data_IF_204362337947
#
_entry.id   IF_204362337947
#
_cell.length_a   1.000
_cell.length_b   1.000
_cell.length_c   1.000
_cell.angle_alpha   90.00
_cell.angle_beta   90.00
_cell.angle_gamma   90.00
#
_symmetry.space_group_name_H-M   'P 1'
#
loop_
_entity.id
_entity.type
_entity.pdbx_description
1 polymer ?
#
# COMPACT_ATOMS: atom_id res chain seq x y z
N UNK A 1 -22.94 -46.49 46.83
CA UNK A 1 -22.97 -45.85 45.72
C UNK A 1 -21.86 -44.85 45.71
N UNK A 2 -20.87 -45.37 44.47
CA UNK A 2 -19.99 -43.84 44.33
C UNK A 2 -20.17 -43.61 43.14
N UNK A 3 -20.25 -42.08 43.14
CA UNK A 3 -20.72 -41.28 42.44
C UNK A 3 -19.79 -40.67 41.33
N UNK A 4 -19.30 -41.21 39.93
CA UNK A 4 -18.28 -40.38 39.62
C UNK A 4 -18.45 -39.46 38.74
N UNK A 5 -18.16 -38.30 39.12
CA UNK A 5 -18.75 -37.02 38.28
C UNK A 5 -17.34 -37.04 37.34
N UNK A 6 -17.37 -36.50 36.20
CA UNK A 6 -16.68 -36.38 34.85
C UNK A 6 -16.33 -34.50 35.13
N UNK A 7 -15.61 -34.13 35.43
CA UNK A 7 -15.24 -32.81 34.95
C UNK A 7 -14.73 -32.78 33.66
N UNK A 8 -15.85 -32.43 32.78
CA UNK A 8 -15.69 -31.70 31.32
C UNK A 8 -14.73 -30.22 31.39
N UNK A 9 -13.79 -31.11 31.10
CA UNK A 9 -12.41 -29.79 31.18
C UNK A 9 -12.16 -29.14 29.67
N UNK A 10 -13.33 -28.05 29.70
CA UNK A 10 -13.29 -27.10 28.23
C UNK A 10 -11.85 -26.03 28.41
N UNK A 11 -11.04 -26.97 27.45
CA UNK A 11 -9.89 -26.35 27.17
C UNK A 11 -10.51 -25.28 26.12
N UNK A 12 -10.29 -24.11 26.34
CA UNK A 12 -10.18 -22.68 25.52
C UNK A 12 -8.94 -22.96 25.05
N UNK A 13 -8.98 -23.16 24.15
CA UNK A 13 -7.67 -22.64 22.91
C UNK A 13 -7.68 -21.30 22.76
N UNK A 14 -6.98 -20.22 23.23
CA UNK A 14 -6.68 -18.67 22.93
C UNK A 14 -5.98 -18.94 22.11
N UNK A 15 -6.83 -18.79 20.72
CA UNK A 15 -6.32 -18.24 19.65
C UNK A 15 -5.48 -16.93 19.56
N UNK A 16 -4.22 -16.46 20.30
CA UNK A 16 -3.40 -15.49 19.73
C UNK A 16 -3.11 -15.22 18.76
N UNK A 17 -3.78 -14.00 18.13
CA UNK A 17 -3.47 -13.75 16.21
C UNK A 17 -2.50 -13.04 16.65
N UNK A 18 -0.89 -13.61 16.11
CA UNK A 18 0.15 -12.38 16.14
C UNK A 18 0.18 -11.36 15.49
N UNK A 19 -0.27 -10.45 16.01
CA UNK A 19 -0.22 -9.03 14.62
C UNK A 19 1.24 -8.91 14.63
N UNK A 20 1.45 -8.32 13.09
CA UNK A 20 2.49 -8.86 12.71
C UNK A 20 3.15 -7.13 13.10
N UNK A 21 4.39 -7.35 14.20
CA UNK A 21 5.22 -6.39 14.95
C UNK A 21 6.25 -5.81 14.01
N UNK A 22 5.82 -4.28 13.32
CA UNK A 22 6.69 -3.22 13.24
C UNK A 22 8.23 -3.60 13.67
N UNK A 23 9.11 -4.39 12.85
CA UNK A 23 10.51 -4.61 13.50
C UNK A 23 11.45 -3.16 12.76
N UNK A 24 12.72 -3.23 13.66
CA UNK A 24 13.61 -2.44 13.38
C UNK A 24 15.24 -2.58 13.02
N UNK A 25 15.87 -2.10 12.42
CA UNK A 25 17.16 -1.97 11.73
C UNK A 25 17.38 -0.96 12.05
N UNK A 26 18.96 -0.74 13.21
CA UNK A 26 19.74 0.24 13.22
C UNK A 26 21.29 0.12 12.70
N UNK A 27 21.27 1.05 11.72
CA UNK A 27 22.69 0.76 11.03
C UNK A 27 23.84 2.37 11.59
N UNK A 28 24.89 2.29 12.14
CA UNK A 28 25.81 3.10 12.42
C UNK A 28 26.94 4.02 11.54
N UNK A 29 27.10 5.00 11.55
CA UNK A 29 28.14 5.83 10.75
C UNK A 29 29.34 6.29 11.59
N UNK A 30 30.11 6.62 10.93
CA UNK A 30 31.43 7.22 11.33
C UNK A 30 31.14 8.96 12.06
N UNK A 31 32.04 9.04 13.35
CA UNK A 31 32.10 10.54 12.50
C UNK A 31 32.05 11.69 11.96
N UNK A 32 30.77 12.40 11.91
CA UNK A 32 30.73 13.32 10.80
C UNK A 32 30.85 12.40 9.05
N UNK A 33 30.25 11.70 9.13
CA UNK A 33 30.36 10.61 7.76
C UNK A 33 29.27 10.26 7.87
N UNK A 34 28.77 10.35 5.89
CA UNK A 34 27.49 10.06 5.84
C UNK A 34 27.29 8.75 5.15
N UNK A 35 28.44 8.34 4.09
CA UNK A 35 28.78 7.60 3.44
C UNK A 35 28.80 5.98 4.11
N UNK A 36 28.60 4.65 3.46
CA UNK A 36 28.07 3.49 4.58
C UNK A 36 29.98 2.82 4.78
N UNK A 37 30.24 2.93 6.03
CA UNK A 37 31.00 2.61 6.42
C UNK A 37 31.37 0.82 6.07
N UNK A 38 32.10 0.33 6.11
CA UNK A 38 32.38 -1.15 6.00
C UNK A 38 31.77 -2.19 6.99
N UNK A 39 31.47 -1.69 7.75
CA UNK A 39 30.31 -2.48 8.90
C UNK A 39 28.90 -2.75 8.88
N UNK A 40 28.25 -0.88 8.48
CA UNK A 40 27.28 -0.61 8.29
C UNK A 40 26.90 -1.65 6.73
N UNK A 41 27.84 -1.61 5.48
CA UNK A 41 27.39 -2.58 4.85
C UNK A 41 26.87 -3.55 4.68
N UNK A 42 28.45 -4.47 5.77
CA UNK A 42 27.68 -5.53 5.98
C UNK A 42 26.58 -5.87 6.73
N UNK A 43 26.45 -5.10 7.58
CA UNK A 43 25.17 -4.97 8.66
C UNK A 43 24.13 -5.00 7.98
N UNK A 44 23.80 -4.56 6.59
CA UNK A 44 22.93 -4.26 5.91
C UNK A 44 22.42 -5.29 4.49
N UNK A 45 23.73 -6.08 4.33
CA UNK A 45 24.22 -7.20 3.88
C UNK A 45 24.15 -8.63 4.14
N UNK A 46 23.86 -8.40 5.81
CA UNK A 46 23.73 -9.64 6.01
C UNK A 46 21.89 -9.71 6.72
N UNK A 47 21.51 -8.20 7.22
CA UNK A 47 19.97 -8.17 7.00
C UNK A 47 19.59 -8.36 5.80
N UNK A 48 19.43 -7.86 4.46
CA UNK A 48 18.98 -8.86 3.37
C UNK A 48 19.14 -9.72 3.47
N UNK A 49 20.54 -10.39 3.37
CA UNK A 49 20.15 -12.21 3.53
C UNK A 49 19.28 -12.83 4.22
N UNK A 50 19.44 -12.56 5.54
CA UNK A 50 18.13 -12.84 6.52
C UNK A 50 16.85 -12.71 6.20
N UNK A 51 16.35 -11.19 4.96
CA UNK A 51 15.30 -10.90 5.16
C UNK A 51 14.82 -10.54 3.89
N UNK A 52 14.28 -11.79 2.85
CA UNK A 52 13.97 -11.82 1.80
C UNK A 52 12.89 -11.22 0.93
N UNK A 53 11.77 -11.03 2.27
CA UNK A 53 10.51 -10.58 1.83
C UNK A 53 10.18 -9.01 2.94
N UNK A 54 10.24 -8.26 2.79
CA UNK A 54 10.42 -7.07 3.72
C UNK A 54 9.50 -5.99 2.69
N UNK A 55 8.72 -4.91 3.61
CA UNK A 55 8.46 -3.73 2.87
C UNK A 55 9.77 -3.30 4.05
N UNK A 56 10.07 -1.73 3.88
CA UNK A 56 10.27 -0.95 4.61
C UNK A 56 9.53 0.57 4.74
N UNK A 57 8.68 0.99 6.11
CA UNK A 57 8.01 1.79 6.28
C UNK A 57 8.67 2.77 6.92
N UNK A 58 9.49 2.86 7.19
CA UNK A 58 10.43 4.16 7.89
C UNK A 58 11.92 4.21 7.80
N UNK A 59 12.80 5.16 7.49
CA UNK A 59 14.09 5.91 7.23
C UNK A 59 14.48 6.63 8.19
N UNK A 60 14.84 6.93 9.31
CA UNK A 60 15.19 7.61 10.08
C UNK A 60 16.58 7.87 10.77
N UNK A 61 17.23 9.13 10.60
CA UNK A 61 18.13 9.84 10.59
C UNK A 61 18.64 10.50 12.12
N UNK A 62 19.94 10.34 12.53
CA UNK A 62 20.15 11.20 13.79
C UNK A 62 21.82 11.02 13.68
N UNK A 63 22.05 12.11 14.31
CA UNK A 63 22.99 12.67 15.13
C UNK A 63 23.67 12.75 16.73
N UNK A 64 25.07 12.89 16.37
CA UNK A 64 25.15 12.85 18.00
C UNK A 64 25.10 14.84 17.74
N UNK A 65 25.39 15.25 19.81
CA UNK A 65 24.93 16.19 19.65
C UNK A 65 26.78 16.95 19.73
N UNK A 66 27.39 16.62 18.96
CA UNK A 66 28.61 17.39 18.15
C UNK A 66 28.06 17.96 17.18
N UNK A 67 27.96 19.38 16.82
CA UNK A 67 27.86 20.05 15.67
C UNK A 67 26.85 21.31 15.94
N UNK A 68 27.34 22.43 14.98
CA UNK A 68 25.16 23.09 15.18
C UNK A 68 23.96 22.67 14.48
N UNK A 69 22.69 22.89 15.22
CA UNK A 69 21.97 22.29 14.97
C UNK A 69 21.39 21.95 13.89
N UNK A 70 21.38 22.90 12.92
CA UNK A 70 21.15 22.81 11.07
C UNK A 70 22.51 22.13 10.52
N UNK A 71 23.50 22.13 10.77
CA UNK A 71 24.53 21.26 10.36
C UNK A 71 24.04 19.25 10.44
N UNK A 72 23.44 19.16 11.60
CA UNK A 72 22.94 17.83 12.00
C UNK A 72 21.95 17.35 11.61
N UNK A 73 21.02 18.15 11.01
CA UNK A 73 19.72 17.83 10.32
C UNK A 73 20.40 17.74 9.32
N UNK A 74 20.99 18.17 8.22
CA UNK A 74 21.58 17.96 6.84
C UNK A 74 22.41 16.68 6.85
N UNK A 75 23.50 16.61 8.00
CA UNK A 75 24.00 15.57 7.76
C UNK A 75 23.07 14.21 7.89
N UNK A 76 22.42 14.40 9.39
CA UNK A 76 21.28 12.99 9.24
C UNK A 76 20.14 12.56 8.04
N UNK A 77 19.77 13.58 7.50
CA UNK A 77 19.65 13.70 6.17
C UNK A 77 20.03 12.69 5.27
N UNK A 78 21.52 13.43 4.92
CA UNK A 78 22.43 12.41 3.77
C UNK A 78 22.87 11.31 4.65
N UNK A 79 22.95 10.88 5.54
CA UNK A 79 22.82 9.18 5.83
C UNK A 79 21.52 8.82 5.14
N UNK A 80 20.47 9.31 5.86
CA UNK A 80 19.23 8.74 5.54
C UNK A 80 19.06 7.96 3.88
N UNK A 81 19.67 9.18 2.89
CA UNK A 81 19.47 9.39 1.63
C UNK A 81 20.47 7.91 1.01
N UNK A 82 21.43 7.57 1.84
CA UNK A 82 22.66 7.05 1.72
C UNK A 82 22.04 5.30 2.19
N UNK A 83 21.51 5.35 3.00
CA UNK A 83 20.87 3.90 3.08
C UNK A 83 19.67 4.13 1.85
N UNK A 84 18.83 4.67 2.01
CA UNK A 84 17.78 4.51 1.11
C UNK A 84 18.53 4.08 -0.66
N UNK A 85 19.17 5.02 -0.94
CA UNK A 85 19.63 4.75 -2.16
C UNK A 85 20.58 3.14 -2.42
N UNK A 86 21.16 2.54 -0.99
CA UNK A 86 21.66 1.14 -1.14
C UNK A 86 20.06 0.66 -0.98
N UNK A 87 19.50 0.53 -0.45
CA UNK A 87 17.90 -0.56 -0.03
C UNK A 87 17.72 -0.58 -1.61
N UNK A 88 17.79 0.79 -2.90
CA UNK A 88 16.74 0.59 -3.65
C UNK A 88 17.37 -0.31 -4.74
N UNK A 89 18.51 0.07 -4.73
CA UNK A 89 19.66 -0.67 -5.41
C UNK A 89 19.80 -2.33 -5.31
N UNK A 90 19.53 -2.43 -4.12
CA UNK A 90 19.30 -3.85 -3.95
C UNK A 90 17.99 -4.17 -3.99
N UNK A 91 17.18 -3.32 -4.64
CA UNK A 91 15.85 -3.88 -5.27
C UNK A 91 14.61 -4.18 -3.82
N UNK A 92 15.22 -3.51 -2.56
CA UNK A 92 13.97 -3.26 -1.23
C UNK A 92 13.13 -2.89 -1.92
N UNK A 93 12.00 -3.38 -1.57
CA UNK A 93 10.42 -2.50 -1.49
C UNK A 93 10.13 -1.85 -0.34
N UNK A 94 9.95 -0.52 -0.93
CA UNK A 94 9.45 0.43 0.01
C UNK A 94 7.93 0.65 0.13
N UNK A 95 7.27 0.82 0.77
CA UNK A 95 5.90 1.19 1.29
C UNK A 95 5.88 2.39 0.25
N UNK A 96 4.65 2.35 0.08
CA UNK A 96 3.81 3.51 -0.22
C UNK A 96 3.52 4.54 0.36
N UNK A 97 3.60 5.41 0.59
CA UNK A 97 4.10 6.66 1.93
C UNK A 97 4.97 6.20 3.26
N UNK A 98 5.90 6.02 2.56
CA UNK A 98 7.07 5.70 3.59
C UNK A 98 7.70 7.13 4.23
N UNK A 99 7.80 6.60 5.41
CA UNK A 99 8.39 8.31 6.10
C UNK A 99 9.76 7.90 6.10
N UNK A 100 10.54 9.50 5.44
CA UNK A 100 12.06 9.56 5.52
C UNK A 100 12.03 10.92 6.29
N UNK A 101 12.90 10.90 7.69
CA UNK A 101 13.31 12.03 8.53
C UNK A 101 14.68 11.77 9.08
N UNK A 102 15.31 13.27 8.73
CA UNK A 102 16.53 13.45 9.72
C UNK A 102 16.22 14.29 10.81
N UNK A 103 16.33 13.83 11.81
CA UNK A 103 15.91 14.51 13.69
C UNK A 103 17.49 15.30 14.31
N UNK A 104 18.39 15.21 12.77
CA UNK A 104 19.69 16.02 13.84
C UNK A 104 19.99 15.92 14.77
N UNK A 105 19.88 15.94 15.95
CA UNK A 105 20.32 16.18 17.17
C UNK A 105 18.95 15.62 18.57
N UNK A 106 17.75 16.28 17.85
CA UNK A 106 16.60 16.45 18.42
C UNK A 106 16.05 14.90 18.80
N UNK A 107 16.23 14.23 19.24
CA UNK A 107 15.62 13.00 20.10
C UNK A 107 16.28 12.75 21.60
N UNK A 108 15.61 11.74 21.97
CA UNK A 108 16.73 11.12 23.54
C UNK A 108 17.69 10.35 23.10
N UNK A 109 18.83 11.07 23.05
CA UNK A 109 20.44 10.44 23.04
C UNK A 109 20.75 9.18 23.74
N UNK A 110 21.08 8.71 23.76
CA UNK A 110 22.00 7.51 24.63
C UNK A 110 23.19 8.67 25.08
N UNK A 111 23.87 7.95 26.34
CA UNK A 111 24.46 8.38 26.99
C UNK A 111 26.16 7.87 26.14
N UNK A 112 25.97 6.82 24.99
CA UNK A 112 27.16 6.29 24.46
C UNK A 112 27.21 7.27 23.03
N UNK A 113 28.10 8.32 22.39
CA UNK A 113 28.41 9.00 21.44
C UNK A 113 27.68 8.40 20.18
N UNK A 114 28.47 7.32 19.84
CA UNK A 114 28.61 6.35 18.79
C UNK A 114 27.31 6.26 18.66
N UNK A 115 26.24 5.70 19.80
CA UNK A 115 25.20 4.94 19.43
C UNK A 115 23.86 5.88 18.59
N UNK A 116 24.14 7.20 19.03
CA UNK A 116 23.39 8.63 18.57
C UNK A 116 24.13 8.31 16.88
N UNK A 117 24.84 8.26 16.38
CA UNK A 117 25.25 7.85 15.11
C UNK A 117 24.52 7.22 14.13
N UNK A 118 23.26 7.54 13.41
CA UNK A 118 22.42 6.13 13.50
C UNK A 118 21.58 6.34 12.17
N UNK A 119 21.05 5.54 11.35
CA UNK A 119 19.92 5.30 11.21
C UNK A 119 18.86 4.10 11.04
N UNK A 120 17.63 5.04 11.52
CA UNK A 120 17.06 3.34 12.25
C UNK A 120 15.77 3.20 10.38
N UNK A 121 15.77 1.30 10.50
CA UNK A 121 14.88 1.46 9.47
C UNK A 121 13.99 0.46 9.73
N UNK A 122 13.02 0.94 9.99
CA UNK A 122 11.50 -0.12 9.95
C UNK A 122 10.94 -0.47 8.67
N UNK A 123 10.77 -1.60 9.27
CA UNK A 123 10.29 -2.58 8.47
C UNK A 123 9.18 -3.46 8.82
N UNK A 124 8.04 -3.97 7.68
CA UNK A 124 7.24 -5.34 8.05
C UNK A 124 8.13 -6.35 7.27
N UNK A 125 8.25 -7.86 8.22
CA UNK A 125 8.04 -8.86 6.83
C UNK A 125 6.97 -8.98 5.94
N UNK A 126 7.10 -8.95 5.12
CA UNK A 126 6.23 -9.10 4.17
C UNK A 126 5.95 -11.02 4.82
N UNK A 127 5.20 -11.63 5.49
CA UNK A 127 4.90 -12.85 5.48
C UNK A 127 5.28 -13.67 4.32
N UNK A 128 5.66 -14.61 3.31
CA UNK A 128 5.38 -14.84 2.23
C UNK A 128 4.26 -15.17 1.84
N UNK A 129 3.85 -14.73 1.00
CA UNK A 129 2.58 -14.65 0.22
C UNK A 129 2.64 -15.93 -0.35
N UNK A 130 2.14 -17.37 0.74
CA UNK A 130 1.27 -18.05 0.12
C UNK A 130 0.59 -17.19 -0.26
N UNK A 131 -0.08 -17.53 -1.37
CA UNK A 131 -0.84 -17.03 -2.67
C UNK A 131 -2.09 -16.88 -1.37
N UNK A 132 -2.47 -15.81 -0.93
CA UNK A 132 -3.38 -15.25 0.40
C UNK A 132 -4.38 -15.81 -0.84
N UNK A 133 -4.90 -16.82 0.13
CA UNK A 133 -6.28 -17.15 -0.77
C UNK A 133 -7.42 -16.22 -0.95
N UNK A 134 -7.29 -14.77 -1.38
CA UNK A 134 -8.43 -14.38 -1.38
C UNK A 134 -9.22 -15.58 -2.58
N UNK A 135 -10.59 -15.67 -1.73
CA UNK A 135 -11.52 -16.73 -2.03
C UNK A 135 -11.43 -16.76 -3.73
N UNK A 136 -11.03 -17.97 -4.29
CA UNK A 136 -10.56 -18.00 -5.42
C UNK A 136 -11.98 -17.78 -6.46
N UNK A 137 -13.38 -17.67 -5.17
CA UNK A 137 -14.52 -17.26 -6.05
C UNK A 137 -14.50 -15.36 -6.21
N UNK A 138 -13.54 -14.44 -5.60
CA UNK A 138 -13.37 -13.16 -5.77
C UNK A 138 -13.01 -12.81 -7.27
N UNK A 139 -11.46 -13.74 -7.33
CA UNK A 139 -10.98 -13.80 -8.62
C UNK A 139 -11.96 -14.24 -9.85
N UNK A 140 -12.79 -15.21 -9.49
CA UNK A 140 -13.32 -16.19 -10.63
C UNK A 140 -14.50 -15.25 -10.85
N UNK A 141 -15.38 -13.82 -10.26
CA UNK A 141 -16.61 -13.37 -10.40
C UNK A 141 -16.29 -12.13 -11.29
N UNK A 142 -14.88 -11.64 -11.62
CA UNK A 142 -14.91 -10.41 -12.50
C UNK A 142 -14.38 -10.58 -13.50
N UNK A 143 -13.66 -11.61 -13.64
CA UNK A 143 -13.04 -12.48 -15.10
C UNK A 143 -14.53 -13.21 -15.85
N UNK A 144 -15.14 -13.72 -14.78
CA UNK A 144 -16.50 -14.55 -15.58
C UNK A 144 -17.31 -13.17 -16.08
N UNK A 145 -18.00 -11.87 -15.06
CA UNK A 145 -18.55 -11.25 -15.72
C UNK A 145 -17.87 -10.70 -17.09
N UNK A 146 -16.37 -10.45 -17.27
CA UNK A 146 -15.75 -9.53 -18.39
C UNK A 146 -16.31 -10.81 -19.23
N UNK A 147 -15.94 -11.99 -19.27
CA UNK A 147 -16.23 -13.03 -19.85
C UNK A 147 -17.88 -13.15 -21.27
N UNK A 148 -18.13 -13.13 -19.99
CA UNK A 148 -19.88 -13.04 -20.20
C UNK A 148 -20.72 -11.67 -20.68
N UNK A 149 -19.73 -10.21 -20.75
CA UNK A 149 -20.24 -9.51 -20.87
C UNK A 149 -20.15 -9.10 -22.87
N UNK A 150 -20.93 -8.08 -22.96
CA UNK A 150 -21.16 -7.25 -24.39
C UNK A 150 -21.09 -5.86 -24.44
N UNK A 151 -20.49 -5.55 -25.35
CA UNK A 151 -20.33 -3.62 -25.34
C UNK A 151 -21.80 -3.49 -24.92
N UNK A 152 -21.60 -2.16 -23.86
CA UNK A 152 -21.97 -1.48 -23.50
C UNK A 152 -23.04 -2.03 -21.64
N UNK A 153 -21.85 -3.27 -21.42
CA UNK A 153 -22.59 -3.71 -20.14
C UNK A 153 -21.37 -2.73 -19.14
N UNK A 154 -21.96 -2.61 -17.84
CA UNK A 154 -21.12 -1.56 -16.89
C UNK A 154 -21.10 -2.98 -15.59
N UNK A 155 -19.43 -2.79 -15.26
CA UNK A 155 -19.11 -4.35 -14.43
C UNK A 155 -18.64 -3.26 -12.90
N UNK A 156 -19.27 -3.60 -12.12
CA UNK A 156 -18.74 -2.45 -10.73
C UNK A 156 -16.84 -3.29 -10.25
N UNK A 157 -15.84 -2.54 -9.75
CA UNK A 157 -14.96 -3.58 -9.64
C UNK A 157 -15.43 -3.08 -8.12
N UNK A 158 -15.30 -4.70 -7.34
CA UNK A 158 -15.64 -5.01 -6.00
C UNK A 158 -14.16 -4.19 -5.40
N UNK A 159 -14.35 -4.40 -4.35
CA UNK A 159 -13.35 -3.65 -3.15
C UNK A 159 -12.07 -2.82 -4.11
N UNK A 160 -12.73 -2.15 -4.68
CA UNK A 160 -11.51 -0.81 -4.90
C UNK A 160 -11.96 0.23 -4.17
N UNK A 161 -10.73 0.54 -3.74
CA UNK A 161 -11.11 1.80 -2.09
C UNK A 161 -9.59 2.72 -2.35
N UNK A 162 -10.39 3.88 -1.97
CA UNK A 162 -9.11 5.22 -2.07
C UNK A 162 -9.03 5.68 -0.73
N UNK A 163 -7.88 6.59 -0.42
CA UNK A 163 -7.28 7.27 0.67
C UNK A 163 -8.53 8.34 0.67
N UNK A 164 -9.42 9.09 1.39
CA UNK A 164 -10.30 9.90 1.55
C UNK A 164 -9.77 11.29 1.20
N UNK A 165 -10.96 11.44 0.28
CA UNK A 165 -10.58 13.01 -0.55
C UNK A 165 -9.63 13.12 -1.74
N UNK A 166 -9.01 11.42 -1.58
CA UNK A 166 -7.85 11.17 -2.66
C UNK A 166 -8.06 9.86 -3.83
N UNK A 167 -7.34 10.42 -4.44
CA UNK A 167 -6.98 9.29 -5.89
C UNK A 167 -5.79 7.82 -5.43
N UNK A 168 -5.12 8.39 -4.40
CA UNK A 168 -4.07 6.87 -3.66
C UNK A 168 -5.25 5.92 -3.09
N UNK A 169 -5.44 5.09 -4.74
CA UNK A 169 -5.88 3.77 -4.07
C UNK A 169 -4.94 2.90 -2.49
N UNK A 170 -5.47 2.29 -1.99
CA UNK A 170 -5.31 1.67 -0.69
C UNK A 170 -4.60 0.12 -0.76
N UNK A 171 -3.59 -0.19 -0.09
CA UNK A 171 -3.00 -1.11 -0.92
C UNK A 171 -4.01 -2.76 -0.48
N UNK A 172 -5.00 -2.74 0.10
CA UNK A 172 -6.32 -3.70 0.10
C UNK A 172 -7.10 -4.06 -1.35
N UNK A 173 -7.06 -2.79 -2.08
CA UNK A 173 -7.38 -2.72 -3.44
C UNK A 173 -5.97 -3.25 -4.49
N UNK A 174 -5.19 -3.19 -4.16
CA UNK A 174 -4.03 -3.70 -5.13
C UNK A 174 -4.68 -4.97 -5.88
N UNK A 175 -4.88 -5.96 -5.34
CA UNK A 175 -5.50 -6.97 -5.78
C UNK A 175 -6.60 -6.85 -6.87
N UNK A 176 -7.24 -6.42 -6.61
CA UNK A 176 -8.34 -5.83 -7.91
C UNK A 176 -7.70 -5.13 -9.23
N UNK A 177 -6.97 -4.69 -8.97
CA UNK A 177 -6.01 -3.85 -9.53
C UNK A 177 -5.46 -4.59 -10.84
N UNK A 178 -4.49 -5.87 -10.09
CA UNK A 178 -4.14 -6.76 -10.59
C UNK A 178 -4.62 -8.29 -11.72
N UNK A 179 -5.86 -8.72 -10.75
CA UNK A 179 -6.88 -9.09 -11.18
C UNK A 179 -7.69 -8.02 -13.23
N UNK A 180 -7.80 -6.96 -13.12
CA UNK A 180 -7.73 -6.35 -14.15
C UNK A 180 -7.36 -6.06 -15.42
N UNK A 181 -5.68 -5.88 -14.71
CA UNK A 181 -4.58 -6.15 -15.77
C UNK A 181 -4.49 -7.43 -16.29
N UNK A 182 -4.70 -8.74 -15.42
CA UNK A 182 -4.63 -10.11 -16.34
C UNK A 182 -5.67 -10.15 -16.87
N UNK A 183 -6.75 -9.67 -16.73
CA UNK A 183 -8.22 -9.74 -17.71
C UNK A 183 -7.82 -8.69 -19.07
N UNK A 184 -7.56 -7.77 -18.37
CA UNK A 184 -6.73 -7.06 -20.09
C UNK A 184 -5.67 -7.65 -21.06
N UNK A 185 -4.77 -8.21 -20.18
CA UNK A 185 -3.78 -8.71 -20.83
C UNK A 185 -4.54 -10.41 -21.60
N UNK A 186 -5.07 -10.91 -20.83
CA UNK A 186 -5.64 -12.32 -21.39
C UNK A 186 -6.75 -11.90 -22.58
N UNK A 187 -7.37 -10.79 -22.42
CA UNK A 187 -8.29 -10.34 -23.71
C UNK A 187 -7.79 -9.31 -24.55
N UNK A 188 -6.62 -9.28 -25.61
CA UNK A 188 -6.24 -8.26 -26.45
C UNK A 188 -6.97 -7.77 -26.93
N UNK A 189 -8.10 -7.99 -27.35
CA UNK A 189 -8.78 -6.76 -27.90
C UNK A 189 -10.42 -6.02 -27.06
N UNK A 190 -10.30 -6.20 -25.98
CA UNK A 190 -10.91 -6.25 -24.74
C UNK A 190 -10.75 -4.10 -24.33
N UNK A 191 -11.62 -3.39 -25.23
CA UNK A 191 -11.38 -1.85 -24.58
C UNK A 191 -12.65 -1.63 -23.38
N UNK A 192 -12.20 -0.82 -22.31
CA UNK A 192 -13.07 -0.25 -21.42
C UNK A 192 -12.96 1.00 -21.24
N UNK A 193 -13.79 1.13 -20.34
CA UNK A 193 -14.36 3.13 -20.02
C UNK A 193 -14.14 2.61 -18.56
N UNK A 194 -12.56 3.53 -17.99
CA UNK A 194 -12.97 3.04 -16.92
C UNK A 194 -13.59 4.66 -15.83
N UNK A 195 -15.35 4.38 -15.05
CA UNK A 195 -15.87 5.18 -14.43
C UNK A 195 -15.97 5.66 -13.26
N UNK A 196 -15.60 6.77 -12.75
CA UNK A 196 -15.50 7.28 -11.29
C UNK A 196 -17.19 7.63 -10.80
N UNK A 197 -17.65 7.29 -9.65
CA UNK A 197 -18.52 7.67 -8.80
C UNK A 197 -18.26 8.21 -7.25
N UNK A 198 -18.54 9.17 -7.04
CA UNK A 198 -18.17 9.52 -5.45
C UNK A 198 -20.00 9.73 -4.51
N UNK A 199 -19.74 9.37 -3.81
CA UNK A 199 -21.39 9.92 -2.32
C UNK A 199 -20.94 10.70 -1.93
N UNK A 200 -22.24 11.65 -0.94
CA UNK A 200 -22.13 12.34 0.22
C UNK A 200 -21.70 13.43 -0.42
N UNK A 201 -21.59 14.47 -1.23
CA UNK A 201 -21.58 15.43 -1.86
C UNK A 201 -23.08 15.89 -2.49
N UNK A 202 -23.83 17.60 -1.91
CA UNK A 202 -25.18 17.60 -2.85
C UNK A 202 -24.68 18.77 -3.69
N UNK A 203 -23.36 19.39 -3.78
CA UNK A 203 -22.85 20.27 -4.87
C UNK A 203 -22.00 19.96 -5.56
N UNK A 204 -22.27 18.71 -5.98
CA UNK A 204 -21.58 17.99 -7.04
C UNK A 204 -20.16 17.50 -6.79
N UNK A 205 -19.14 17.06 -7.38
CA UNK A 205 -17.61 16.36 -7.75
C UNK A 205 -16.93 18.02 -7.79
N UNK A 206 -17.03 18.93 -6.97
CA UNK A 206 -16.64 20.20 -6.66
C UNK A 206 -14.91 20.13 -6.90
N UNK A 207 -14.10 19.08 -6.65
CA UNK A 207 -12.51 18.32 -6.30
C UNK A 207 -12.19 17.54 -7.34
N UNK A 208 -12.96 17.27 -8.53
CA UNK A 208 -13.02 16.49 -9.29
C UNK A 208 -12.40 15.01 -9.07
N UNK A 209 -12.82 14.26 -7.87
CA UNK A 209 -12.45 13.20 -6.86
C UNK A 209 -12.71 11.99 -7.91
N UNK A 210 -14.32 11.80 -8.48
CA UNK A 210 -14.40 11.00 -9.58
C UNK A 210 -13.55 10.77 -10.95
N UNK A 211 -13.11 12.05 -11.46
CA UNK A 211 -12.20 11.76 -12.50
C UNK A 211 -10.81 11.33 -12.30
N UNK A 212 -10.16 11.64 -10.59
CA UNK A 212 -8.82 11.59 -10.63
C UNK A 212 -8.88 10.25 -10.38
N UNK A 213 -10.10 9.43 -10.07
CA UNK A 213 -10.17 7.80 -9.12
C UNK A 213 -9.87 7.02 -10.34
N UNK A 214 -10.73 7.08 -11.61
CA UNK A 214 -10.80 6.82 -12.74
C UNK A 214 -9.12 6.55 -13.50
N UNK A 215 -8.88 7.97 -13.36
CA UNK A 215 -7.57 8.17 -13.75
C UNK A 215 -6.73 7.56 -13.43
N UNK A 216 -6.43 7.22 -11.66
CA UNK A 216 -5.46 6.41 -11.17
C UNK A 216 -5.40 4.74 -11.33
N UNK A 217 -7.08 4.54 -11.90
CA UNK A 217 -7.04 2.84 -12.56
C UNK A 217 -6.56 2.79 -13.86
N UNK A 218 -6.57 3.65 -14.91
CA UNK A 218 -6.46 4.13 -15.80
C UNK A 218 -4.21 3.86 -15.76
N UNK A 219 -4.03 4.99 -15.25
CA UNK A 219 -2.63 5.17 -15.27
C UNK A 219 -2.10 3.72 -14.53
N UNK A 220 -2.82 3.02 -13.74
CA UNK A 220 -2.16 1.74 -13.13
C UNK A 220 -2.47 0.73 -14.68
N UNK A 221 -2.47 0.68 -15.04
CA UNK A 221 -3.14 0.23 -16.50
C UNK A 221 -1.97 0.64 -17.68
N UNK A 222 -2.00 1.52 -17.42
CA UNK A 222 -0.58 2.24 -18.48
C UNK A 222 0.62 1.74 -18.31
N UNK A 223 1.12 1.93 -17.15
CA UNK A 223 2.38 1.69 -16.51
C UNK A 223 2.66 0.10 -16.46
N UNK A 224 1.72 -0.36 -16.51
CA UNK A 224 1.60 -2.05 -17.03
C UNK A 224 1.38 -2.43 -17.99
N UNK A 225 1.84 -1.89 -18.92
CA UNK A 225 1.46 -1.71 -20.55
C UNK A 225 0.78 -1.63 -21.51
N UNK A 226 -0.38 -1.56 -20.92
CA UNK A 226 -1.91 -2.11 -21.51
C UNK A 226 -2.05 -0.73 -22.59
N UNK A 227 -2.42 -1.33 -23.57
CA UNK A 227 -2.29 -0.29 -24.78
C UNK A 227 -2.99 1.05 -24.38
N UNK A 228 -2.90 2.41 -24.67
CA UNK A 228 -3.71 3.40 -24.06
C UNK A 228 -4.84 3.55 -24.83
N UNK A 229 -4.58 3.19 -26.21
CA UNK A 229 -6.04 3.04 -26.95
C UNK A 229 -7.30 2.08 -26.64
N UNK A 230 -6.78 1.13 -25.83
CA UNK A 230 -7.48 0.34 -25.42
C UNK A 230 -8.88 1.09 -23.97
N UNK A 231 -7.86 1.64 -23.51
CA UNK A 231 -8.70 1.92 -22.28
C UNK A 231 -9.09 4.00 -22.56
N UNK A 232 -9.86 4.16 -21.97
CA UNK A 232 -10.44 5.30 -21.35
C UNK A 232 -11.13 5.87 -19.66
N UNK A 233 -11.24 6.76 -19.60
CA UNK A 233 -11.78 7.05 -18.13
C UNK A 233 -12.60 8.39 -18.05
N UNK A 234 -13.09 8.57 -17.28
CA UNK A 234 -14.37 9.93 -17.32
C UNK A 234 -14.67 9.69 -15.54
N UNK A 235 -14.81 10.63 -14.86
CA UNK A 235 -15.16 10.73 -13.66
C UNK A 235 -17.01 10.98 -13.89
N UNK A 236 -18.41 10.65 -12.92
CA UNK A 236 -19.16 10.86 -12.78
C UNK A 236 -19.77 11.75 -11.88
N UNK A 237 -18.87 11.74 -10.71
CA UNK A 237 -19.44 12.48 -9.82
C UNK A 237 -20.36 11.64 -9.01
N UNK A 238 -21.27 12.72 -8.51
CA UNK A 238 -22.90 12.63 -8.17
C UNK A 238 -23.78 12.52 -9.05
N UNK A 239 -23.77 12.28 -10.32
CA UNK A 239 -24.88 12.36 -11.28
C UNK A 239 -24.81 11.10 -12.32
N UNK A 240 -24.18 9.84 -11.40
CA UNK A 240 -25.22 8.56 -11.71
C UNK A 240 -25.26 7.89 -10.69
N UNK A 241 -26.17 8.18 -8.87
CA UNK A 241 -26.03 7.10 -8.61
C UNK A 241 -26.65 5.75 -8.24
N UNK A 242 -26.21 4.76 -7.70
CA UNK A 242 -27.39 4.29 -7.55
C UNK A 242 -28.17 4.11 -6.44
N UNK A 243 -27.94 4.36 -5.74
CA UNK A 243 -29.21 4.98 -4.49
C UNK A 243 -29.02 6.99 -4.78
N UNK A 244 -30.54 7.25 -4.38
CA UNK A 244 -30.73 8.96 -4.35
C UNK A 244 -29.97 9.76 -3.47
N UNK A 245 -29.07 10.55 -3.55
CA UNK A 245 -28.59 11.43 -2.69
C UNK A 245 -29.63 12.37 -2.18
N UNK A 246 -29.44 12.52 -0.51
CA UNK A 246 -28.11 12.01 0.48
C UNK A 246 -28.62 10.55 0.39
N UNK A 247 -27.52 9.79 0.52
CA UNK A 247 -27.61 8.26 1.03
C UNK A 247 -29.05 8.66 2.23
N UNK A 248 -29.17 7.15 2.72
CA UNK A 248 -29.97 6.58 3.99
C UNK A 248 -28.97 6.25 4.59
N UNK A 249 -28.00 5.42 4.15
CA UNK A 249 -27.17 5.09 4.77
C UNK A 249 -25.59 4.63 4.93
N UNK A 250 -24.43 4.14 5.69
CA UNK A 250 -23.40 3.80 5.35
C UNK A 250 -23.13 2.85 4.13
N UNK A 251 -23.95 1.88 3.99
CA UNK A 251 -23.88 0.95 2.83
C UNK A 251 -24.21 1.45 1.46
N UNK A 252 -25.59 2.16 1.79
CA UNK A 252 -25.59 3.36 0.06
C UNK A 252 -25.33 4.40 -0.18
N UNK A 253 -23.94 5.08 1.01
CA UNK A 253 -22.66 5.61 0.51
C UNK A 253 -21.61 5.10 -0.39
N UNK A 254 -21.35 3.82 0.60
CA UNK A 254 -20.35 2.60 0.08
C UNK A 254 -20.81 2.44 -1.60
N UNK A 255 -21.81 2.25 -1.89
CA UNK A 255 -22.62 1.32 -3.00
C UNK A 255 -22.49 2.63 -4.45
N UNK A 256 -22.65 3.74 -3.90
CA UNK A 256 -22.34 5.50 -4.72
C UNK A 256 -21.18 5.42 -4.47
N UNK A 257 -20.26 5.17 -3.70
CA UNK A 257 -18.82 5.77 -4.06
C UNK A 257 -18.05 4.49 -4.85
N UNK A 258 -18.53 4.21 -5.98
CA UNK A 258 -17.61 2.74 -6.65
C UNK A 258 -16.71 3.58 -7.74
N UNK A 259 -16.11 2.35 -8.37
CA UNK A 259 -15.32 2.66 -10.08
C UNK A 259 -16.19 1.12 -10.68
N UNK A 260 -16.30 1.71 -11.71
CA UNK A 260 -17.49 0.87 -12.82
C UNK A 260 -16.39 0.71 -14.25
N UNK A 261 -16.29 -0.37 -14.94
CA UNK A 261 -16.10 -0.65 -16.17
C UNK A 261 -17.06 -0.74 -17.21
N UNK A 262 -17.09 -0.28 -18.03
CA UNK A 262 -17.76 0.00 -19.09
C UNK A 262 -17.20 -0.77 -20.03
N UNK A 263 -17.82 -1.96 -20.83
CA UNK A 263 -17.09 -2.46 -21.82
C UNK A 263 -17.54 -1.90 -23.38
N UNK A 264 -16.60 -1.18 -23.80
CA UNK A 264 -16.43 -0.50 -24.95
C UNK A 264 -16.61 -1.90 -26.36
N UNK A 265 -15.64 -2.58 -26.41
CA UNK A 265 -15.58 -3.78 -27.14
C UNK A 265 -15.12 -4.78 -26.93
N UNK A 266 -15.29 -5.99 -26.88
CA UNK A 266 -14.31 -7.35 -26.37
C UNK A 266 -14.05 -8.29 -27.98
#
# INVERSE_FOLDING_TARGET
MKTTIYYCLLLIAAVFSKADAQQQLEVFFDFNKFDLNPAAQAKLDEWLAANKEIEVTKIYGYCDWKGANGYNDTLSMKRVNQVYNYLISNKVLVAAGYETKGFGEDFIQSKVQSENRKVTISYIPKKPVTPVQVPKTAYQTLTEQVKSSKPGDLIKLENINFLNNSDAVVPKSKPVLAELLCIMEDNPKLQIEIQGHICCQTNGDVNDVSTKRAKAVYAYLVRNKVNRERLSYKGYGITRPMHPVPEKSVQEEDENRRVEILIVSN
#
